data_IF_617697882326
#
_entry.id   IF_617697882326
#
_cell.length_a   1.000
_cell.length_b   1.000
_cell.length_c   1.000
_cell.angle_alpha   90.00
_cell.angle_beta   90.00
_cell.angle_gamma   90.00
#
_symmetry.space_group_name_H-M   'P 1'
#
loop_
_entity.id
_entity.type
_entity.pdbx_description
1 polymer ?
#
# COMPACT_ATOMS: atom_id res chain seq x y z
N UNK A 1 10.18 13.07 -7.58
CA UNK A 1 9.17 13.19 -8.28
C UNK A 1 7.67 12.14 -8.06
N UNK A 2 7.01 12.46 -7.34
CA UNK A 2 5.85 11.21 -6.85
C UNK A 2 5.68 10.56 -7.64
N UNK A 3 5.67 8.69 -7.47
CA UNK A 3 4.79 8.12 -8.73
C UNK A 3 3.43 8.17 -8.95
N UNK A 4 2.52 9.39 -8.31
CA UNK A 4 1.23 9.80 -8.87
C UNK A 4 1.88 10.74 -9.98
N UNK A 5 2.52 11.47 -10.02
CA UNK A 5 3.07 12.55 -10.81
C UNK A 5 3.16 11.55 -12.36
N UNK A 6 4.43 11.12 -12.18
CA UNK A 6 4.37 9.77 -13.65
C UNK A 6 3.22 9.08 -13.80
N UNK A 7 2.70 8.37 -13.20
CA UNK A 7 1.32 7.89 -13.72
C UNK A 7 0.17 8.50 -14.52
N UNK A 8 0.40 9.88 -14.11
CA UNK A 8 -0.57 11.09 -14.62
C UNK A 8 -0.47 11.28 -15.53
N UNK A 9 0.98 12.00 -15.59
CA UNK A 9 1.42 12.07 -17.62
C UNK A 9 1.62 10.76 -18.03
N UNK A 10 1.96 9.77 -17.85
CA UNK A 10 1.54 8.79 -18.85
C UNK A 10 0.22 8.43 -19.70
N UNK A 11 -1.18 9.08 -18.50
CA UNK A 11 -2.44 9.00 -18.63
C UNK A 11 -2.49 10.23 -19.97
N UNK A 12 -1.91 10.91 -19.73
CA UNK A 12 -2.42 12.35 -20.65
C UNK A 12 -1.48 12.33 -21.73
N UNK A 13 -0.12 11.55 -22.03
CA UNK A 13 0.83 11.22 -23.11
C UNK A 13 -0.08 9.85 -24.20
N UNK A 14 -1.12 9.19 -23.02
CA UNK A 14 -1.85 8.45 -24.16
C UNK A 14 -2.84 8.52 -24.30
N UNK A 15 -3.74 9.35 -23.71
CA UNK A 15 -5.03 10.24 -24.18
C UNK A 15 -5.44 10.16 -25.72
N UNK A 16 -4.78 9.77 -26.50
CA UNK A 16 -5.19 9.55 -28.26
C UNK A 16 -5.60 7.94 -28.50
N UNK A 17 -5.07 6.64 -27.48
CA UNK A 17 -5.28 5.30 -27.73
C UNK A 17 -6.29 4.97 -26.67
N UNK A 18 -7.48 4.78 -26.43
CA UNK A 18 -8.59 4.95 -25.34
C UNK A 18 -8.04 3.29 -24.30
N UNK A 19 -7.75 2.59 -25.64
CA UNK A 19 -7.60 1.36 -25.12
C UNK A 19 -6.38 1.26 -23.89
N UNK A 20 -4.80 1.82 -24.27
CA UNK A 20 -3.88 2.24 -23.67
C UNK A 20 -4.79 2.90 -22.65
N UNK A 21 -5.19 4.50 -22.95
CA UNK A 21 -5.21 5.06 -21.78
C UNK A 21 -6.10 4.54 -20.49
N UNK A 22 -6.79 3.56 -21.16
CA UNK A 22 -8.07 3.12 -19.82
C UNK A 22 -7.43 2.23 -19.20
N UNK A 23 -6.28 1.25 -19.77
CA UNK A 23 -5.41 0.35 -19.01
C UNK A 23 -4.76 1.30 -18.31
N UNK A 24 -3.95 2.53 -18.67
CA UNK A 24 -3.27 3.03 -17.77
C UNK A 24 -3.89 3.77 -17.02
N UNK A 25 -5.21 4.26 -16.85
CA UNK A 25 -6.05 4.87 -15.80
C UNK A 25 -6.27 4.01 -14.76
N UNK A 26 -6.73 2.60 -15.24
CA UNK A 26 -7.13 1.52 -13.89
C UNK A 26 -5.80 1.32 -13.23
N UNK A 27 -4.60 1.25 -13.82
CA UNK A 27 -3.10 1.19 -13.17
C UNK A 27 -3.30 1.99 -12.63
N UNK A 28 -2.97 3.57 -12.92
CA UNK A 28 -2.80 4.69 -11.71
C UNK A 28 -3.97 4.44 -10.43
N UNK A 29 -5.51 4.33 -10.73
CA UNK A 29 -6.43 4.52 -9.64
C UNK A 29 -6.52 3.17 -8.86
N UNK A 30 -6.63 1.64 -9.41
CA UNK A 30 -6.71 0.71 -8.74
C UNK A 30 -5.49 0.38 -8.30
N UNK A 31 -4.34 0.18 -9.20
CA UNK A 31 -3.27 -0.03 -8.35
C UNK A 31 -2.61 0.88 -7.95
N UNK A 32 -1.73 2.19 -8.09
CA UNK A 32 -1.26 2.53 -7.47
C UNK A 32 -1.60 3.50 -6.69
N UNK A 33 -2.97 4.44 -6.78
CA UNK A 33 -4.14 4.85 -5.43
C UNK A 33 -4.32 3.71 -4.27
N UNK A 34 -5.27 2.78 -5.22
CA UNK A 34 -5.87 1.57 -4.57
C UNK A 34 -4.95 1.22 -3.44
N UNK A 35 -3.37 0.97 -4.00
CA UNK A 35 -2.36 -0.04 -2.84
C UNK A 35 -2.24 0.72 -1.96
N UNK A 36 -2.13 2.53 -2.04
CA UNK A 36 -1.75 2.93 -0.66
C UNK A 36 -3.28 3.31 0.28
N UNK A 37 -4.16 3.39 -0.23
CA UNK A 37 -5.17 3.14 0.54
C UNK A 37 -5.17 2.00 1.44
N UNK A 38 -4.82 0.79 0.34
CA UNK A 38 -5.01 -0.25 1.14
C UNK A 38 -3.95 -0.54 2.47
N UNK A 39 -2.63 0.04 1.97
CA UNK A 39 -1.46 0.25 3.02
C UNK A 39 -2.26 1.00 4.26
N UNK A 40 -2.65 2.17 4.08
CA UNK A 40 -3.13 2.64 5.31
C UNK A 40 -4.25 2.11 6.03
N UNK A 41 -5.18 1.31 5.04
CA UNK A 41 -6.63 0.76 6.12
C UNK A 41 -5.59 -0.21 6.50
N UNK A 42 -4.64 -1.07 6.59
CA UNK A 42 -3.88 -1.93 7.03
C UNK A 42 -3.30 -1.70 8.55
N UNK A 43 -2.69 -0.87 8.55
CA UNK A 43 -2.19 -0.08 9.45
C UNK A 43 -3.70 0.24 10.71
N UNK A 44 -4.55 1.12 9.96
CA UNK A 44 -5.62 1.74 10.84
C UNK A 44 -6.28 0.12 11.53
N UNK A 45 -6.56 -0.65 10.60
CA UNK A 45 -7.09 -1.90 11.66
C UNK A 45 -6.14 -2.71 12.56
N UNK A 46 -5.29 -2.71 12.36
CA UNK A 46 -4.65 -3.25 13.32
C UNK A 46 -3.96 -2.41 14.70
N UNK A 47 -4.38 -1.13 14.28
CA UNK A 47 -4.58 -0.27 15.16
C UNK A 47 -5.42 -0.41 16.24
N UNK A 48 -6.67 -0.40 15.71
CA UNK A 48 -7.60 -0.51 16.01
C UNK A 48 -8.24 -1.65 17.13
N UNK A 49 -7.70 -3.04 16.89
CA UNK A 49 -7.50 -4.22 17.83
C UNK A 49 -6.56 -3.92 18.67
N UNK A 50 -5.04 -3.33 18.31
CA UNK A 50 -4.07 -3.48 19.25
C UNK A 50 -3.77 -2.67 20.05
N UNK A 51 -4.78 -1.51 19.89
CA UNK A 51 -4.46 -0.22 21.23
C UNK A 51 -5.83 0.59 20.83
N UNK A 52 -7.10 0.04 21.30
CA UNK A 52 -8.10 1.16 20.71
C UNK A 52 -8.29 2.02 21.51
N UNK A 53 -7.71 2.51 22.69
CA UNK A 53 -8.00 3.87 23.21
C UNK A 53 -6.50 5.02 21.95
N UNK A 54 -5.78 4.53 21.37
CA UNK A 54 -4.95 5.45 20.83
C UNK A 54 -5.40 6.43 19.61
N UNK A 55 -5.12 7.21 19.81
CA UNK A 55 -5.82 8.73 18.87
C UNK A 55 -4.86 8.12 17.58
N UNK A 56 -6.05 8.03 16.70
CA UNK A 56 -5.30 7.95 15.19
C UNK A 56 -6.07 9.40 14.62
N UNK A 57 -4.93 10.23 13.77
CA UNK A 57 -5.34 11.11 12.79
C UNK A 57 -4.69 10.75 11.56
N UNK A 58 -5.74 11.15 10.46
CA UNK A 58 -5.10 11.11 9.02
C UNK A 58 -4.93 12.39 8.65
N UNK A 59 -3.71 12.48 8.49
CA UNK A 59 -2.58 13.45 7.82
C UNK A 59 -2.56 13.15 6.13
N UNK A 60 -3.43 13.90 5.15
CA UNK A 60 -2.84 13.99 3.73
C UNK A 60 -2.06 15.52 3.64
N UNK A 61 -0.72 14.99 2.85
CA UNK A 61 -0.43 16.56 2.45
C UNK A 61 0.13 15.75 1.00
N UNK A 62 0.29 16.88 0.18
CA UNK A 62 0.67 16.70 -1.41
C UNK A 62 1.64 15.29 -1.77
N UNK A 63 2.08 14.61 -1.09
CA UNK A 63 3.15 13.38 -1.16
C UNK A 63 2.72 12.14 -0.42
N UNK A 64 1.83 12.08 0.86
CA UNK A 64 1.42 11.04 1.25
C UNK A 64 -0.04 11.10 2.11
N UNK A 65 -0.63 10.18 2.23
CA UNK A 65 -1.58 9.93 3.67
C UNK A 65 -0.94 9.35 4.39
N UNK A 66 -1.38 9.70 5.95
CA UNK A 66 -0.57 8.69 6.92
C UNK A 66 -1.44 8.94 7.76
N UNK A 67 -1.58 7.50 8.48
CA UNK A 67 -2.02 8.02 10.12
C UNK A 67 -1.10 8.05 11.13
N UNK A 68 -1.63 9.18 11.79
CA UNK A 68 -0.43 9.26 12.78
C UNK A 68 -1.39 8.99 14.07
N UNK A 69 -0.19 8.32 15.28
CA UNK A 69 -1.06 7.26 16.37
C UNK A 69 -0.28 8.38 17.41
N UNK A 70 -1.36 8.30 18.72
CA UNK A 70 -0.87 8.92 19.61
C UNK A 70 -1.17 7.99 21.02
N UNK A 71 0.03 7.83 21.84
CA UNK A 71 -0.94 6.59 22.55
C UNK A 71 0.78 5.56 23.05
N UNK A 72 -0.04 4.81 24.43
CA UNK A 72 1.33 4.15 24.56
C UNK A 72 0.91 3.39 24.12
N UNK A 73 1.78 2.23 23.47
CA UNK A 73 1.09 1.06 22.92
C UNK A 73 2.51 -0.35 23.11
N UNK A 74 2.48 -1.51 23.61
CA UNK A 74 3.65 -2.47 23.62
C UNK A 74 4.42 -2.64 22.18
N UNK A 75 5.36 -2.70 22.82
CA UNK A 75 6.51 -2.92 21.38
C UNK A 75 6.20 -4.17 20.54
N UNK A 76 5.53 -4.89 20.76
CA UNK A 76 4.80 -5.85 19.64
C UNK A 76 3.33 -5.62 19.50
N UNK A 77 2.52 -4.51 20.01
CA UNK A 77 1.79 -3.70 18.82
C UNK A 77 2.18 -2.75 18.32
N UNK A 78 3.34 -2.10 18.35
CA UNK A 78 3.80 -1.13 17.71
C UNK A 78 4.23 -1.69 16.53
N UNK A 79 5.14 -2.99 16.26
CA UNK A 79 5.44 -3.92 14.97
C UNK A 79 4.26 -4.32 14.59
N UNK A 80 3.23 -4.78 14.91
CA UNK A 80 2.72 -5.66 14.35
C UNK A 80 1.51 -4.50 13.65
N UNK A 81 1.12 -3.44 14.16
CA UNK A 81 0.99 -1.91 13.42
C UNK A 81 1.73 -1.66 12.21
N UNK A 82 3.19 -1.52 12.37
CA UNK A 82 3.90 -1.09 11.39
C UNK A 82 3.93 -2.42 9.83
N UNK A 83 3.62 -3.60 10.55
CA UNK A 83 3.97 -4.43 9.35
C UNK A 83 2.37 -4.74 8.60
N UNK A 84 1.21 -4.38 9.60
CA UNK A 84 -0.16 -4.48 8.69
C UNK A 84 0.02 -3.61 7.29
N UNK A 85 0.20 -2.70 7.62
CA UNK A 85 0.12 -1.75 6.01
C UNK A 85 0.77 -2.38 4.58
N UNK A 86 2.14 -2.38 4.72
CA UNK A 86 2.99 -3.82 3.80
C UNK A 86 2.16 -4.69 3.57
N UNK A 87 1.87 -5.56 4.79
CA UNK A 87 1.52 -7.11 4.81
C UNK A 87 0.12 -7.07 4.42
N UNK A 88 -1.32 -6.02 4.12
CA UNK A 88 -2.53 -6.79 3.86
C UNK A 88 -2.09 -6.15 2.59
N UNK A 89 -1.28 -5.16 1.68
CA UNK A 89 -0.71 -4.83 0.23
C UNK A 89 -0.37 -6.13 -0.52
N UNK A 90 0.39 -6.76 0.16
CA UNK A 90 1.17 -8.06 -0.42
C UNK A 90 0.11 -9.02 -0.17
N UNK A 91 -1.10 -9.41 0.49
CA UNK A 91 -2.02 -10.00 0.95
C UNK A 91 -3.00 -9.89 -0.29
N UNK A 92 -3.33 -9.00 -0.55
CA UNK A 92 -4.40 -8.66 -1.56
C UNK A 92 -3.69 -8.48 -2.98
N UNK A 93 -2.30 -8.33 -3.11
CA UNK A 93 -1.81 -8.57 -4.49
C UNK A 93 -1.77 -10.08 -4.66
N UNK A 94 -1.33 -10.91 -3.74
CA UNK A 94 -0.89 -12.13 -3.88
C UNK A 94 -2.10 -12.95 -4.03
N UNK A 95 -3.33 -12.37 -3.46
CA UNK A 95 -4.82 -12.87 -4.18
C UNK A 95 -4.94 -12.46 -5.70
N UNK A 96 -4.91 -11.28 -5.83
CA UNK A 96 -5.40 -10.51 -7.06
C UNK A 96 -4.21 -11.32 -8.38
N UNK A 97 -3.30 -11.60 -8.13
CA UNK A 97 -2.04 -12.12 -8.82
C UNK A 97 -3.07 -13.68 -8.73
N UNK A 98 -3.48 -14.42 -7.89
CA UNK A 98 -4.36 -15.54 -8.26
C UNK A 98 -4.88 -16.03 -8.61
N UNK A 99 -6.01 -14.88 -8.65
CA UNK A 99 -7.67 -14.49 -9.35
C UNK A 99 -7.03 -14.61 -10.68
N UNK A 100 -6.43 -13.59 -10.93
CA UNK A 100 -5.85 -12.89 -12.53
C UNK A 100 -5.97 -13.79 -13.62
N UNK A 101 -5.17 -15.14 -12.94
CA UNK A 101 -4.99 -16.38 -13.93
C UNK A 101 -6.35 -16.61 -15.06
N UNK A 102 -7.47 -16.41 -14.38
CA UNK A 102 -8.93 -16.89 -14.40
C UNK A 102 -9.72 -15.94 -15.69
N UNK A 103 -8.78 -14.41 -15.40
CA UNK A 103 -9.30 -13.83 -16.45
C UNK A 103 -9.21 -13.96 -18.05
N UNK A 104 -9.68 -13.24 -18.79
CA UNK A 104 -9.43 -13.11 -20.42
C UNK A 104 -8.09 -12.28 -20.65
N UNK A 105 -7.45 -12.40 -21.92
CA UNK A 105 -6.16 -12.67 -22.33
C UNK A 105 -5.80 -10.89 -22.38
N UNK A 106 -6.75 -9.87 -22.54
CA UNK A 106 -6.60 -8.43 -22.51
C UNK A 106 -6.78 -7.98 -21.10
N UNK A 107 -7.66 -8.61 -19.75
CA UNK A 107 -7.65 -7.92 -19.25
C UNK A 107 -6.34 -8.73 -18.21
N UNK A 108 -5.85 -9.87 -18.32
CA UNK A 108 -5.09 -10.60 -17.83
C UNK A 108 -3.50 -9.57 -17.20
N UNK A 109 -3.18 -9.03 -18.47
CA UNK A 109 -2.22 -8.20 -18.02
C UNK A 109 -1.84 -6.59 -17.38
N UNK A 110 -2.95 -6.01 -17.10
CA UNK A 110 -3.45 -4.81 -16.51
C UNK A 110 -3.72 -5.59 -14.99
N UNK A 111 -4.43 -6.57 -14.87
CA UNK A 111 -4.78 -7.10 -13.35
C UNK A 111 -3.37 -7.90 -12.83
N UNK A 112 -2.42 -8.23 -13.92
CA UNK A 112 -1.18 -8.99 -13.24
C UNK A 112 -0.23 -7.53 -12.91
N UNK A 113 -0.60 -6.89 -13.32
CA UNK A 113 0.40 -5.27 -13.02
C UNK A 113 -0.42 -4.62 -11.92
N UNK A 114 -1.24 -4.53 -11.66
CA UNK A 114 -1.81 -4.06 -10.44
C UNK A 114 -2.03 -4.81 -9.03
N UNK A 115 -1.82 -5.99 -9.33
CA UNK A 115 -1.05 -7.74 -8.10
C UNK A 115 0.37 -7.39 -8.23
N UNK A 116 0.68 -6.87 -9.13
CA UNK A 116 2.40 -6.52 -8.98
C UNK A 116 2.54 -5.26 -7.94
N UNK A 117 2.07 -3.91 -8.18
CA UNK A 117 2.04 -2.70 -7.53
C UNK A 117 2.25 -3.02 -5.85
N UNK A 118 0.64 -3.96 -6.10
CA UNK A 118 0.34 -4.42 -4.31
C UNK A 118 1.63 -5.33 -3.79
N UNK A 119 2.03 -6.23 -4.39
CA UNK A 119 3.18 -7.15 -3.67
C UNK A 119 4.41 -6.17 -3.91
N UNK A 120 4.59 -5.03 -4.39
CA UNK A 120 5.73 -4.39 -4.07
C UNK A 120 5.87 -3.80 -2.45
N UNK A 121 4.61 -3.45 -2.14
CA UNK A 121 4.42 -3.30 -0.49
C UNK A 121 5.41 -3.63 0.37
N UNK A 122 6.15 -4.90 -0.45
CA UNK A 122 6.88 -5.74 0.58
C UNK A 122 8.12 -5.05 0.82
N UNK A 123 8.46 -3.94 0.30
CA UNK A 123 9.73 -3.19 0.61
C UNK A 123 9.77 -2.52 1.42
N UNK A 124 8.85 -2.21 1.75
CA UNK A 124 8.62 -1.27 3.05
C UNK A 124 8.52 -2.11 4.28
N UNK A 125 8.52 -3.26 3.95
CA UNK A 125 9.17 -4.16 5.10
C UNK A 125 10.84 -3.95 6.10
N UNK A 126 11.21 -3.50 4.42
CA UNK A 126 12.87 -3.75 5.16
C UNK A 126 13.20 -2.29 4.88
N UNK A 127 14.25 -2.20 6.04
CA UNK A 127 15.23 -0.95 6.50
C UNK A 127 15.74 -0.87 4.85
N UNK A 128 15.56 0.65 4.60
CA UNK A 128 15.65 1.88 5.86
C UNK A 128 14.34 2.42 5.50
N UNK A 129 13.62 1.88 5.37
CA UNK A 129 12.02 2.34 5.18
C UNK A 129 11.13 2.65 6.83
N UNK A 130 10.18 3.56 6.82
CA UNK A 130 10.01 3.79 7.89
C UNK A 130 9.40 2.80 8.65
N UNK A 131 8.45 2.00 8.19
CA UNK A 131 7.99 0.74 8.39
C UNK A 131 8.74 -0.65 8.89
N UNK A 132 9.43 -0.76 8.04
CA UNK A 132 10.53 -1.40 8.78
C UNK A 132 11.61 -1.05 9.53
N UNK A 133 11.84 0.06 9.57
CA UNK A 133 12.83 0.94 10.64
C UNK A 133 12.14 0.09 11.79
N UNK A 134 10.63 0.54 11.97
CA UNK A 134 9.72 0.99 13.27
C UNK A 134 9.62 -0.64 13.93
N UNK A 135 9.60 -1.72 12.45
CA UNK A 135 9.47 -2.90 12.75
C UNK A 135 10.30 -3.97 13.88
N UNK A 136 11.51 -3.31 12.93
CA UNK A 136 12.88 -3.41 13.50
C UNK A 136 13.85 -2.84 15.10
N UNK A 137 13.09 -1.68 15.39
CA UNK A 137 13.66 -0.98 16.31
C UNK A 137 12.48 -1.33 17.92
N UNK A 138 11.35 -2.20 17.45
CA UNK A 138 10.21 -2.70 18.27
C UNK A 138 10.67 -4.32 18.10
N UNK A 139 11.11 -5.00 17.68
CA UNK A 139 11.86 -6.14 18.12
C UNK A 139 13.16 -5.79 18.94
N UNK A 140 13.73 -5.17 18.63
CA UNK A 140 15.06 -4.63 19.64
C UNK A 140 15.02 -4.79 20.30
N UNK A 141 13.96 -3.29 20.94
CA UNK A 141 13.36 -3.28 22.53
C UNK A 141 12.86 -4.01 23.24
N UNK A 142 12.52 -5.47 22.63
CA UNK A 142 11.89 -6.43 23.22
C UNK A 142 12.42 -7.58 23.79
N UNK A 143 13.94 -7.23 23.58
CA UNK A 143 14.99 -8.18 24.33
C UNK A 143 15.60 -7.14 25.49
#
# INVERSE_FOLDING_TARGET
MSILVFGWVFCILSHSDPVLFTNAFVIVVVGVLGSYLIHEIGHWLALSVTSPDAEARWESTLLRISLIVRGSSSPRAIAVNAAAGPLACVALGALTLLIGGGLPSEARSTVRVIGWIYVAHAVFLIPPSTDGNTVLASLMHHR
#
